data_IF_998082662457
#
_entry.id   IF_998082662457
#
_cell.length_a   1.000
_cell.length_b   1.000
_cell.length_c   1.000
_cell.angle_alpha   90.00
_cell.angle_beta   90.00
_cell.angle_gamma   90.00
#
_symmetry.space_group_name_H-M   'P 1'
#
loop_
_entity.id
_entity.type
_entity.pdbx_description
1 polymer ?
#
# COMPACT_ATOMS: atom_id res chain seq x y z
N UNK A 1 -26.18 1.03 17.43
CA UNK A 1 -25.36 2.27 17.35
C UNK A 1 -26.28 3.24 17.27
N UNK A 2 -25.41 4.51 17.63
CA UNK A 2 -26.45 5.69 18.08
C UNK A 2 -26.49 6.43 17.50
N UNK A 3 -25.50 6.43 16.38
CA UNK A 3 -25.34 7.51 15.02
C UNK A 3 -25.31 6.60 13.90
N UNK A 4 -25.96 7.22 12.93
CA UNK A 4 -25.26 6.22 11.49
C UNK A 4 -23.62 5.76 11.27
N UNK A 5 -23.08 6.96 11.68
CA UNK A 5 -21.62 7.27 11.36
C UNK A 5 -21.15 5.72 12.35
N UNK A 6 -21.60 5.32 13.53
CA UNK A 6 -21.04 4.68 14.50
C UNK A 6 -20.36 3.25 14.01
N UNK A 7 -19.47 3.21 14.36
CA UNK A 7 -18.65 2.00 14.23
C UNK A 7 -17.95 0.41 15.38
N UNK A 8 -18.30 -0.79 15.26
CA UNK A 8 -17.53 -1.25 16.24
C UNK A 8 -16.54 -1.21 16.70
N UNK A 9 -16.07 -1.41 17.52
CA UNK A 9 -14.08 -0.85 18.08
C UNK A 9 -13.35 -2.86 18.75
N UNK A 10 -15.07 -3.27 19.12
CA UNK A 10 -14.61 -4.76 20.17
C UNK A 10 -15.82 -5.60 19.50
N UNK A 11 -16.10 -6.55 19.22
CA UNK A 11 -16.76 -7.89 18.62
C UNK A 11 -16.96 -8.68 19.69
N UNK A 12 -17.84 -9.07 20.43
CA UNK A 12 -18.24 -10.35 21.10
C UNK A 12 -19.32 -11.90 20.68
N UNK A 13 -19.32 -11.07 19.47
CA UNK A 13 -20.39 -11.99 18.38
C UNK A 13 -20.04 -11.80 17.19
N UNK A 14 -19.32 -13.68 16.80
CA UNK A 14 -18.68 -13.73 15.44
C UNK A 14 -19.21 -14.27 14.53
N UNK A 15 -19.25 -13.90 12.96
CA UNK A 15 -20.28 -14.49 12.42
C UNK A 15 -19.53 -16.03 11.83
N UNK A 16 -18.54 -16.31 12.06
CA UNK A 16 -17.86 -17.60 11.99
C UNK A 16 -17.63 -18.22 13.34
N UNK A 17 -18.53 -19.71 13.58
CA UNK A 17 -18.11 -19.96 15.04
C UNK A 17 -16.66 -20.49 15.37
N UNK A 18 -15.90 -20.56 14.51
CA UNK A 18 -14.43 -20.52 14.55
C UNK A 18 -13.90 -19.75 14.65
N UNK A 19 -14.13 -18.96 15.44
CA UNK A 19 -12.91 -17.81 15.20
C UNK A 19 -12.06 -18.34 16.47
N UNK A 20 -10.83 -18.23 16.27
CA UNK A 20 -9.59 -18.63 16.91
C UNK A 20 -8.76 -17.87 17.87
N UNK A 21 -9.02 -16.67 17.46
CA UNK A 21 -8.26 -15.36 18.14
C UNK A 21 -9.74 -14.67 18.73
N UNK A 22 -9.97 -14.91 20.11
CA UNK A 22 -10.72 -14.19 21.01
C UNK A 22 -9.97 -13.98 22.19
N UNK A 23 -10.33 -12.71 22.93
CA UNK A 23 -9.72 -12.26 24.06
C UNK A 23 -11.10 -12.45 25.52
N UNK A 24 -10.37 -11.61 26.42
CA UNK A 24 -11.16 -11.31 27.62
C UNK A 24 -10.92 -9.68 27.80
N UNK A 25 -12.40 -9.19 27.46
CA UNK A 25 -12.73 -7.44 27.56
C UNK A 25 -13.49 -7.35 28.50
N UNK A 26 -13.52 -6.42 29.22
CA UNK A 26 -14.56 -5.39 30.27
C UNK A 26 -15.80 -5.32 29.38
N UNK A 27 -15.94 -5.88 28.11
CA UNK A 27 -17.35 -5.98 27.58
C UNK A 27 -17.38 -7.11 26.74
N UNK A 28 -16.71 -8.14 27.47
CA UNK A 28 -16.92 -9.84 27.53
C UNK A 28 -15.68 -10.22 26.61
N UNK A 29 -15.80 -11.62 26.46
CA UNK A 29 -14.87 -12.38 25.50
C UNK A 29 -15.54 -12.34 24.00
N UNK A 30 -14.08 -11.47 23.13
CA UNK A 30 -14.54 -11.35 21.96
C UNK A 30 -13.18 -10.81 21.32
N UNK A 31 -13.27 -10.06 19.92
CA UNK A 31 -11.79 -9.76 19.16
C UNK A 31 -11.89 -8.17 19.00
N UNK A 32 -11.09 -7.25 18.46
CA UNK A 32 -11.32 -5.98 17.95
C UNK A 32 -11.45 -6.24 16.75
N UNK A 33 -11.86 -4.84 16.82
CA UNK A 33 -12.58 -4.42 14.79
C UNK A 33 -11.49 -4.06 14.31
N UNK A 34 -11.74 -4.46 13.25
CA UNK A 34 -10.28 -4.07 12.04
C UNK A 34 -9.21 -2.64 12.45
N UNK A 35 -10.28 -1.67 12.26
CA UNK A 35 -9.71 -0.07 12.30
C UNK A 35 -9.14 -0.16 13.70
N UNK A 36 -9.23 -0.50 14.65
CA UNK A 36 -8.92 -0.43 16.08
C UNK A 36 -7.80 -1.53 16.12
N UNK A 37 -7.08 -2.22 15.10
CA UNK A 37 -6.19 -3.28 14.80
C UNK A 37 -5.15 -2.47 14.55
N UNK A 38 -5.28 -1.32 13.77
CA UNK A 38 -3.96 -0.43 12.69
C UNK A 38 -3.87 0.74 13.60
N UNK A 39 -4.79 1.37 14.28
CA UNK A 39 -4.34 2.33 15.75
C UNK A 39 -3.43 1.72 16.31
N UNK A 40 -3.90 0.68 17.13
CA UNK A 40 -3.39 0.87 18.36
C UNK A 40 -1.52 0.33 17.36
N UNK A 41 -1.60 -0.67 16.69
CA UNK A 41 -0.66 -1.40 16.15
C UNK A 41 0.66 -0.22 15.87
N UNK A 42 0.12 0.60 14.91
CA UNK A 42 0.61 1.96 14.71
C UNK A 42 1.13 2.83 15.74
N UNK A 43 0.07 3.15 16.75
CA UNK A 43 0.55 3.72 17.91
C UNK A 43 1.62 2.97 18.82
N UNK A 44 1.50 1.84 19.19
CA UNK A 44 2.40 0.76 19.50
C UNK A 44 3.69 0.81 19.30
N UNK A 45 4.04 0.71 17.71
CA UNK A 45 5.31 0.80 17.06
C UNK A 45 5.66 1.91 16.70
N UNK A 46 5.11 2.61 16.00
CA UNK A 46 5.87 3.88 15.57
C UNK A 46 5.80 5.45 16.21
N UNK A 47 5.11 5.00 17.78
CA UNK A 47 4.51 6.20 17.94
C UNK A 47 3.25 7.05 17.86
N UNK A 48 3.19 8.28 18.88
CA UNK A 48 1.94 8.90 18.72
C UNK A 48 1.42 10.22 17.96
N UNK A 49 2.77 10.16 17.21
CA UNK A 49 2.53 11.21 15.27
C UNK A 49 3.29 9.77 14.54
N UNK A 50 2.75 9.90 13.26
CA UNK A 50 2.79 9.12 12.43
C UNK A 50 2.84 10.28 11.02
N UNK A 51 3.90 9.90 10.23
CA UNK A 51 4.44 11.27 9.17
C UNK A 51 3.61 10.61 7.80
N UNK A 52 3.37 9.34 7.68
CA UNK A 52 2.77 8.48 6.32
C UNK A 52 2.06 7.82 6.77
N UNK A 53 0.35 7.43 6.45
CA UNK A 53 -0.13 6.54 6.31
C UNK A 53 -0.63 5.76 5.20
N UNK A 54 -0.40 4.38 4.54
CA UNK A 54 -0.69 3.91 2.69
C UNK A 54 -1.53 3.56 3.13
N UNK A 55 -2.55 2.99 1.76
CA UNK A 55 -3.57 2.03 1.63
C UNK A 55 -3.65 1.90 0.24
N UNK A 56 -4.86 0.93 0.03
CA UNK A 56 -5.70 0.98 -0.50
C UNK A 56 -6.54 2.04 -0.96
N UNK A 57 -7.10 2.75 -2.56
CA UNK A 57 -8.05 3.57 -2.19
C UNK A 57 -9.24 3.26 -1.66
N UNK A 58 -9.78 1.77 -1.55
CA UNK A 58 -10.62 1.49 -0.38
C UNK A 58 -10.47 1.70 0.49
N UNK A 59 -9.52 1.56 1.39
CA UNK A 59 -8.87 2.07 2.58
C UNK A 59 -9.13 3.60 3.15
N UNK A 60 -9.62 4.28 2.10
CA UNK A 60 -9.56 5.78 2.38
C UNK A 60 -11.23 5.95 3.28
N UNK A 61 -12.31 5.26 2.79
CA UNK A 61 -13.29 5.20 3.66
C UNK A 61 -13.83 3.68 3.77
N UNK A 62 -14.44 2.88 4.71
CA UNK A 62 -14.26 3.80 5.81
C UNK A 62 -13.46 3.28 6.95
N UNK A 63 -12.02 2.43 6.36
CA UNK A 63 -10.89 2.41 7.31
C UNK A 63 -10.17 3.12 7.54
N UNK A 64 -9.72 4.05 6.83
CA UNK A 64 -8.29 5.02 7.30
C UNK A 64 -9.14 6.55 8.07
N UNK A 65 -10.32 6.59 7.81
CA UNK A 65 -11.64 7.55 8.59
C UNK A 65 -11.93 7.25 9.84
N UNK A 66 -11.72 6.02 10.22
CA UNK A 66 -12.44 5.25 11.65
C UNK A 66 -11.06 5.10 12.32
N UNK A 67 -9.70 5.48 11.70
CA UNK A 67 -8.71 4.87 12.54
C UNK A 67 -8.26 6.89 13.08
N UNK A 68 -8.45 7.76 11.90
CA UNK A 68 -8.62 8.78 11.97
C UNK A 68 -9.40 8.79 13.47
N UNK A 69 -10.50 8.69 13.26
CA UNK A 69 -11.59 9.35 14.36
C UNK A 69 -11.31 8.19 15.60
N UNK A 70 -10.57 7.42 15.77
CA UNK A 70 -10.31 6.40 16.87
C UNK A 70 -8.97 6.95 17.97
N UNK A 71 -7.78 7.14 16.67
CA UNK A 71 -6.37 7.52 16.89
C UNK A 71 -6.57 9.10 17.52
N UNK A 72 -7.07 9.96 16.73
CA UNK A 72 -6.83 11.54 17.33
C UNK A 72 -7.69 11.83 18.58
N UNK A 73 -8.75 11.06 18.83
CA UNK A 73 -10.25 11.24 19.57
C UNK A 73 -8.83 10.28 20.75
N UNK A 74 -8.26 9.20 21.13
CA UNK A 74 -7.16 9.07 22.03
C UNK A 74 -5.70 9.81 22.38
N UNK A 75 -5.70 10.61 21.15
CA UNK A 75 -4.20 11.44 21.56
C UNK A 75 -4.71 12.86 21.84
N UNK A 76 -5.40 13.34 21.45
CA UNK A 76 -6.21 14.67 21.54
C UNK A 76 -5.59 15.68 20.38
N UNK A 77 -5.17 15.01 19.75
CA UNK A 77 -4.20 15.65 18.17
C UNK A 77 -4.24 14.88 17.24
N UNK A 78 -3.92 15.86 15.96
CA UNK A 78 -3.78 15.12 14.46
C UNK A 78 -2.94 14.46 14.73
N UNK A 79 -3.17 12.82 14.13
CA UNK A 79 -2.51 11.78 14.49
C UNK A 79 -1.77 11.40 12.97
N UNK A 80 -1.78 11.56 12.06
CA UNK A 80 -1.35 11.51 10.42
C UNK A 80 -1.43 12.54 9.19
N UNK A 81 -0.34 13.38 9.49
CA UNK A 81 -0.48 14.39 8.26
C UNK A 81 -0.90 14.39 6.58
N UNK A 82 -0.04 13.03 5.92
CA UNK A 82 -0.02 12.38 5.18
C UNK A 82 -0.45 10.99 4.75
N UNK A 83 -1.98 11.08 3.89
CA UNK A 83 -2.49 9.91 3.26
C UNK A 83 -1.52 9.36 2.24
N UNK A 84 -1.87 8.25 1.97
CA UNK A 84 -0.91 7.89 0.67
C UNK A 84 -1.90 6.65 -0.06
N UNK A 85 -2.65 6.54 -1.20
CA UNK A 85 -3.82 6.18 -1.37
C UNK A 85 -3.27 5.31 -2.94
N UNK A 86 -3.14 3.76 -2.81
CA UNK A 86 -3.24 3.26 -4.25
C UNK A 86 -4.15 2.47 -4.81
N UNK A 87 -4.43 2.81 -6.47
CA UNK A 87 -5.71 2.36 -7.28
C UNK A 87 -4.94 1.04 -7.17
N UNK A 88 -6.50 -0.04 -7.13
CA UNK A 88 -5.96 -1.43 -7.37
C UNK A 88 -5.01 -1.72 -8.76
N UNK A 89 -4.51 -2.62 -8.45
CA UNK A 89 -4.08 -3.61 -9.68
C UNK A 89 -5.35 -4.27 -10.11
N UNK A 90 -5.62 -4.34 -11.76
CA UNK A 90 -6.51 -5.06 -12.34
C UNK A 90 -6.11 -5.78 -13.30
N UNK A 91 -7.06 -7.22 -13.84
CA UNK A 91 -6.38 -7.75 -14.84
C UNK A 91 -7.65 -7.26 -15.89
N UNK A 92 -7.28 -7.23 -17.16
CA UNK A 92 -8.37 -7.28 -18.29
C UNK A 92 -9.44 -7.48 -18.12
N UNK A 93 -9.93 -8.71 -17.44
CA UNK A 93 -11.48 -8.83 -16.86
C UNK A 93 -11.99 -8.83 -15.36
N UNK A 94 -11.00 -7.48 -15.13
CA UNK A 94 -11.68 -6.65 -13.66
C UNK A 94 -10.51 -6.18 -12.27
N UNK A 95 -11.03 -6.17 -11.35
CA UNK A 95 -10.61 -6.86 -9.87
C UNK A 95 -9.78 -8.49 -9.85
N UNK A 96 -8.45 -8.73 -9.89
CA UNK A 96 -7.90 -9.90 -9.52
C UNK A 96 -8.87 -10.59 -8.39
N UNK A 97 -9.03 -11.42 -8.13
CA UNK A 97 -9.57 -12.16 -6.64
C UNK A 97 -9.41 -13.70 -7.03
N UNK A 98 -9.04 -13.98 -5.63
CA UNK A 98 -9.05 -15.45 -5.15
C UNK A 98 -10.35 -16.10 -5.99
N UNK A 99 -11.39 -16.12 -5.21
CA UNK A 99 -12.53 -16.79 -5.69
C UNK A 99 -12.59 -17.35 -7.44
N UNK A 100 -11.72 -16.44 -8.32
CA UNK A 100 -11.82 -16.72 -9.60
C UNK A 100 -10.86 -17.48 -10.11
N UNK A 101 -10.33 -18.21 -9.60
CA UNK A 101 -8.61 -19.82 -9.69
C UNK A 101 -7.94 -18.81 -10.41
N UNK A 102 -7.79 -17.44 -10.89
CA UNK A 102 -6.64 -16.50 -11.45
C UNK A 102 -6.15 -16.00 -10.49
N UNK A 103 -5.27 -16.75 -9.74
CA UNK A 103 -4.33 -16.08 -8.76
C UNK A 103 -3.15 -15.74 -9.23
N UNK A 104 -2.76 -14.26 -9.90
CA UNK A 104 -1.56 -14.53 -10.00
C UNK A 104 -0.50 -14.15 -8.94
N UNK A 105 0.57 -15.08 -8.48
CA UNK A 105 1.34 -14.57 -7.28
C UNK A 105 2.76 -14.36 -8.38
N UNK A 106 3.66 -14.03 -7.27
CA UNK A 106 5.28 -13.63 -7.65
C UNK A 106 5.70 -15.14 -8.20
N UNK A 107 5.80 -16.14 -7.35
CA UNK A 107 5.85 -17.63 -7.53
C UNK A 107 5.68 -18.05 -9.40
N UNK A 108 4.41 -17.66 -9.71
CA UNK A 108 3.90 -17.84 -11.01
C UNK A 108 4.99 -16.93 -12.01
N UNK A 109 5.24 -15.79 -11.66
CA UNK A 109 6.09 -14.77 -12.72
C UNK A 109 7.11 -15.63 -12.54
N UNK A 110 7.88 -15.65 -11.38
CA UNK A 110 9.41 -17.00 -11.83
C UNK A 110 9.24 -17.83 -12.66
N UNK A 111 7.95 -18.86 -12.26
CA UNK A 111 8.10 -19.97 -13.00
C UNK A 111 7.93 -19.86 -14.48
N UNK A 112 7.26 -18.55 -14.69
CA UNK A 112 7.28 -18.23 -16.56
C UNK A 112 8.81 -17.44 -16.93
N UNK A 113 9.77 -17.50 -15.83
CA UNK A 113 11.05 -16.77 -16.11
C UNK A 113 11.04 -14.95 -16.18
N UNK A 114 10.40 -14.81 -15.27
CA UNK A 114 10.60 -13.51 -14.88
C UNK A 114 10.84 -12.73 -13.60
N UNK A 115 11.94 -11.86 -13.86
CA UNK A 115 12.70 -11.64 -12.45
C UNK A 115 11.49 -10.66 -11.76
N UNK A 116 11.09 -10.69 -10.46
CA UNK A 116 10.10 -10.48 -9.68
C UNK A 116 10.21 -8.86 -9.87
N UNK A 117 11.82 -8.45 -9.59
CA UNK A 117 12.21 -6.63 -10.25
C UNK A 117 11.11 -6.08 -11.34
N UNK A 118 11.37 -7.07 -12.37
CA UNK A 118 10.60 -6.70 -13.64
C UNK A 118 9.20 -6.24 -13.10
N UNK A 119 8.47 -7.12 -12.21
CA UNK A 119 6.99 -6.60 -11.87
C UNK A 119 7.13 -5.58 -10.97
N UNK A 120 8.00 -5.17 -10.05
CA UNK A 120 7.84 -4.10 -9.39
C UNK A 120 7.96 -3.02 -10.19
N UNK A 121 9.05 -3.12 -11.30
CA UNK A 121 9.49 -1.94 -12.16
C UNK A 121 8.34 -1.71 -13.34
N UNK A 122 6.99 -2.20 -13.24
CA UNK A 122 5.92 -2.34 -14.14
C UNK A 122 4.86 -1.54 -13.32
N UNK A 123 5.11 -2.11 -11.53
CA UNK A 123 3.90 -1.56 -11.15
C UNK A 123 4.31 -0.25 -10.95
N UNK A 124 5.68 0.25 -10.85
CA UNK A 124 6.57 1.85 -10.68
C UNK A 124 6.19 2.48 -12.04
N UNK A 125 6.11 2.16 -13.10
CA UNK A 125 5.82 2.89 -14.02
C UNK A 125 4.46 3.19 -14.07
N UNK A 126 3.73 3.34 -14.07
CA UNK A 126 2.11 4.18 -13.68
C UNK A 126 2.13 4.61 -12.16
N UNK A 127 1.20 6.04 -12.04
CA UNK A 127 1.24 7.01 -11.39
C UNK A 127 0.41 6.31 -10.58
N UNK A 128 0.42 6.00 -8.80
CA UNK A 128 -0.20 5.40 -7.81
C UNK A 128 -1.74 5.34 -8.17
N UNK A 129 -2.44 6.60 -8.33
CA UNK A 129 -3.81 7.07 -8.63
C UNK A 129 -4.64 6.78 -9.79
N UNK A 130 -3.59 6.36 -10.59
CA UNK A 130 -4.60 5.47 -11.77
C UNK A 130 -4.39 4.37 -11.49
N UNK A 131 -5.72 3.55 -11.76
CA UNK A 131 -5.74 2.12 -12.32
C UNK A 131 -4.40 1.58 -13.37
N UNK A 132 -4.00 0.66 -12.67
CA UNK A 132 -3.39 -0.74 -13.22
C UNK A 132 -3.66 -1.66 -13.54
N UNK A 133 -3.38 -2.10 -15.00
CA UNK A 133 -3.91 -3.16 -15.54
C UNK A 133 -2.77 -4.24 -15.81
N UNK A 134 -2.89 -5.55 -15.22
CA UNK A 134 -1.96 -6.21 -15.81
C UNK A 134 -2.52 -7.06 -16.73
N UNK A 135 -1.35 -7.10 -17.84
CA UNK A 135 -1.11 -8.65 -18.81
C UNK A 135 0.15 -8.89 -18.95
N UNK A 136 0.39 -9.54 -19.47
CA UNK A 136 1.73 -10.51 -20.19
C UNK A 136 2.20 -9.32 -20.68
N UNK A 137 1.42 -9.15 -21.87
CA UNK A 137 2.30 -7.90 -22.88
C UNK A 137 2.77 -6.84 -22.14
N UNK A 138 2.04 -6.43 -21.09
CA UNK A 138 2.26 -5.16 -20.39
C UNK A 138 3.59 -5.42 -19.39
N UNK A 139 3.73 -6.73 -19.10
CA UNK A 139 4.71 -7.26 -18.22
C UNK A 139 6.39 -7.24 -19.50
N UNK A 140 5.82 -7.68 -20.21
CA UNK A 140 6.73 -7.72 -21.42
C UNK A 140 7.67 -6.63 -21.98
N UNK A 141 6.59 -5.69 -22.49
CA UNK A 141 7.09 -4.34 -22.49
C UNK A 141 8.08 -3.71 -21.02
N UNK A 142 7.63 -3.98 -19.89
CA UNK A 142 7.88 -3.28 -19.04
C UNK A 142 9.89 -4.16 -18.32
N UNK A 143 9.96 -5.48 -19.02
CA UNK A 143 10.79 -6.24 -19.14
C UNK A 143 11.98 -5.75 -20.19
N UNK A 144 11.24 -5.17 -21.18
CA UNK A 144 12.02 -4.56 -22.05
C UNK A 144 12.90 -3.65 -21.61
N UNK A 145 11.68 -2.87 -20.98
CA UNK A 145 12.58 -1.15 -20.24
C UNK A 145 13.76 -1.72 -19.08
N UNK A 146 13.45 -2.55 -18.31
CA UNK A 146 13.91 -2.61 -17.67
C UNK A 146 15.40 -3.28 -17.68
N UNK A 147 15.25 -4.40 -18.71
CA UNK A 147 16.85 -4.42 -19.50
C UNK A 147 17.68 -3.45 -19.69
N UNK A 148 16.58 -2.59 -20.70
CA UNK A 148 17.58 -1.53 -20.86
C UNK A 148 17.65 -0.56 -20.00
N UNK A 149 17.35 -0.44 -19.07
CA UNK A 149 17.90 -0.08 -17.72
C UNK A 149 19.04 -0.14 -16.90
N UNK A 150 18.94 -1.54 -17.12
CA UNK A 150 20.12 -2.41 -15.98
C UNK A 150 21.15 -2.17 -17.30
N UNK A 151 21.16 -2.82 -18.74
CA UNK A 151 22.29 -2.50 -19.26
C UNK A 151 22.95 -1.11 -19.59
N UNK A 152 22.14 0.14 -19.21
CA UNK A 152 22.85 1.58 -19.17
C UNK A 152 23.46 1.80 -18.13
N UNK A 153 22.81 1.13 -17.18
CA UNK A 153 23.46 1.59 -15.33
C UNK A 153 24.75 0.56 -15.33
N UNK A 154 24.96 -0.28 -16.04
CA UNK A 154 26.00 -1.55 -15.81
C UNK A 154 26.88 -1.00 -17.02
N UNK A 155 26.40 -0.20 -17.63
CA UNK A 155 27.69 0.41 -18.80
C UNK A 155 28.04 1.80 -18.15
N UNK A 156 27.79 2.20 -17.12
CA UNK A 156 28.38 3.67 -16.58
C UNK A 156 30.12 3.01 -16.17
N UNK A 157 30.69 4.02 -15.92
CA UNK A 157 32.26 4.03 -15.40
C UNK A 157 31.98 5.12 -14.13
N UNK A 158 31.80 4.52 -13.08
CA UNK A 158 32.09 4.94 -12.01
C UNK A 158 33.43 5.84 -11.99
N UNK A 159 35.06 5.41 -12.00
CA UNK A 159 35.86 6.32 -11.91
C UNK A 159 35.56 7.43 -12.29
N UNK A 160 35.16 7.23 -13.86
CA UNK A 160 35.46 8.90 -14.43
C UNK A 160 34.39 9.71 -14.13
N UNK A 161 33.46 9.09 -13.42
CA UNK A 161 32.29 10.57 -12.82
C UNK A 161 32.45 11.69 -12.08
N UNK A 162 32.30 12.70 -12.36
CA UNK A 162 32.15 13.76 -11.36
C UNK A 162 31.20 13.91 -10.92
N UNK A 163 30.72 14.21 -9.34
CA UNK A 163 29.46 14.53 -8.99
C UNK A 163 29.25 16.09 -9.45
N UNK A 164 28.09 16.60 -10.47
CA UNK A 164 27.66 17.55 -10.65
C UNK A 164 26.65 18.02 -9.58
N UNK A 165 26.64 18.91 -8.93
CA UNK A 165 25.76 19.10 -7.59
C UNK A 165 24.75 19.92 -8.37
N UNK A 166 24.69 20.50 -9.27
CA UNK A 166 23.75 21.41 -9.76
C UNK A 166 22.49 20.41 -10.37
N UNK A 167 23.30 19.22 -11.25
CA UNK A 167 22.14 18.42 -11.10
C UNK A 167 21.48 17.47 -10.61
N UNK A 168 22.14 17.00 -9.54
CA UNK A 168 21.35 16.60 -8.26
C UNK A 168 20.73 17.42 -7.26
N UNK A 169 20.86 18.70 -7.33
CA UNK A 169 20.38 19.67 -6.54
C UNK A 169 18.71 19.84 -7.67
N UNK A 170 19.07 19.66 -9.12
CA UNK A 170 17.79 19.90 -10.19
C UNK A 170 16.94 18.61 -9.81
N UNK A 171 17.63 17.72 -9.52
CA UNK A 171 16.65 16.05 -9.75
C UNK A 171 16.43 16.37 -8.70
N UNK A 172 16.76 16.68 -7.18
CA UNK A 172 16.50 16.70 -5.63
C UNK A 172 14.74 17.85 -6.03
N UNK A 173 14.95 18.73 -6.51
CA UNK A 173 14.09 19.98 -6.56
C UNK A 173 12.60 19.84 -7.87
N UNK A 174 13.17 19.51 -8.79
CA UNK A 174 12.21 18.96 -10.15
C UNK A 174 11.95 17.81 -10.23
N UNK A 175 11.97 16.55 -9.05
CA UNK A 175 11.36 15.48 -9.09
C UNK A 175 9.91 15.82 -8.94
N UNK A 176 8.48 15.47 -9.79
CA UNK A 176 7.66 15.98 -9.33
C UNK A 176 6.84 15.68 -8.09
N UNK A 177 6.72 16.67 -6.98
CA UNK A 177 5.89 16.07 -6.04
C UNK A 177 4.72 15.27 -5.91
N UNK A 178 4.25 14.40 -5.08
CA UNK A 178 2.92 14.18 -4.96
C UNK A 178 1.57 15.46 -5.02
N UNK A 179 2.54 16.34 -4.24
CA UNK A 179 1.12 17.83 -4.56
C UNK A 179 1.40 18.51 -5.79
N UNK A 180 2.08 18.15 -6.91
CA UNK A 180 2.35 19.27 -8.14
C UNK A 180 1.33 18.22 -8.94
N UNK A 181 0.36 17.12 -9.02
CA UNK A 181 0.03 16.58 -9.51
C UNK A 181 -1.42 16.36 -9.56
#
# INVERSE_FOLDING_TARGET
KKNKNDFVLWFTKSKFEDQALKWDSPWGVGYPGWHIECSCISIKHLGENLDIHCGGIDNAFPHHTNEIAQSESYLGHAWCPQWFHVHHLNTSTGKMSKSKGEFLTVSLLEEKGYDPLVYRFFCLQSHYRKALVFTWENLDNAKIAYDKLIARIAALNPENGSVDEASMSCLLYTSPSPRDA
#
